data_IF_422125364674
#
_entry.id   IF_422125364674
#
_cell.length_a   1.000
_cell.length_b   1.000
_cell.length_c   1.000
_cell.angle_alpha   90.00
_cell.angle_beta   90.00
_cell.angle_gamma   90.00
#
_symmetry.space_group_name_H-M   'P 1'
#
loop_
_entity.id
_entity.type
_entity.pdbx_description
1 polymer ?
#
# COMPACT_ATOMS: atom_id res chain seq x y z
N UNK A 1 2.71 0.66 -17.19
CA UNK A 1 2.82 1.25 -15.95
C UNK A 1 3.05 0.37 -14.90
N UNK A 2 3.93 0.60 -13.66
CA UNK A 2 3.81 -0.35 -12.45
C UNK A 2 3.00 -0.42 -11.77
N UNK A 3 2.80 -1.97 -11.07
CA UNK A 3 1.45 -1.70 -10.70
C UNK A 3 1.73 -2.04 -8.77
N UNK A 4 1.66 -1.39 -8.23
CA UNK A 4 1.77 -1.66 -6.38
C UNK A 4 0.98 -2.00 -5.80
N UNK A 5 0.86 -2.51 -4.65
CA UNK A 5 -0.24 -2.69 -3.77
C UNK A 5 1.10 -2.19 -2.37
N UNK A 6 0.27 -0.91 -1.16
CA UNK A 6 0.44 -0.31 -0.28
C UNK A 6 -0.24 -1.10 0.88
N UNK A 7 1.01 -1.51 1.24
CA UNK A 7 0.35 -1.45 3.12
C UNK A 7 -0.35 -0.17 3.62
N UNK A 8 -1.16 -0.51 4.41
CA UNK A 8 -1.85 0.27 4.65
C UNK A 8 -1.11 1.40 5.93
N UNK A 9 -0.23 0.63 6.54
CA UNK A 9 0.87 1.78 7.07
C UNK A 9 1.71 2.60 6.22
N UNK A 10 2.54 1.96 5.13
CA UNK A 10 2.30 2.84 3.90
C UNK A 10 1.53 3.92 3.90
N UNK A 11 0.66 3.82 3.05
CA UNK A 11 -0.63 4.53 2.71
C UNK A 11 -0.42 5.61 4.08
N UNK A 12 -0.66 5.10 5.60
CA UNK A 12 -1.29 6.40 6.24
C UNK A 12 0.18 6.72 6.89
N UNK A 13 1.27 6.49 6.86
CA UNK A 13 2.49 7.18 6.74
C UNK A 13 2.98 8.54 6.18
N UNK A 14 1.88 8.23 4.77
CA UNK A 14 2.33 9.42 3.78
C UNK A 14 1.99 10.73 3.96
N UNK A 15 1.01 10.83 4.16
CA UNK A 15 0.63 12.63 4.47
C UNK A 15 0.71 12.58 5.92
N UNK A 16 1.33 11.81 6.92
CA UNK A 16 1.98 12.23 8.06
C UNK A 16 2.89 13.01 8.12
N UNK A 17 3.68 12.50 6.97
CA UNK A 17 5.32 12.65 7.29
C UNK A 17 5.30 12.99 5.69
N UNK A 18 5.15 14.24 5.40
CA UNK A 18 5.53 14.53 3.94
C UNK A 18 7.00 14.36 3.19
N UNK A 19 7.66 14.14 4.00
CA UNK A 19 9.63 13.93 3.36
C UNK A 19 9.49 12.84 3.32
N UNK A 20 8.63 11.95 3.46
CA UNK A 20 8.73 10.38 3.91
C UNK A 20 8.74 9.89 2.62
N UNK A 21 9.63 8.99 2.09
CA UNK A 21 9.82 8.08 0.93
C UNK A 21 7.69 7.53 0.94
N UNK A 22 7.68 7.20 1.37
CA UNK A 22 5.97 6.89 1.23
C UNK A 22 5.05 7.73 0.59
N UNK A 23 5.49 9.25 1.28
CA UNK A 23 4.96 10.26 0.48
C UNK A 23 5.19 10.83 -1.32
N UNK A 24 6.47 10.27 -1.24
CA UNK A 24 6.55 10.40 -2.84
C UNK A 24 5.99 9.72 -3.49
N UNK A 25 5.84 8.01 -3.03
CA UNK A 25 5.08 6.94 -3.82
C UNK A 25 3.94 7.40 -3.75
N UNK A 26 3.33 8.35 -2.85
CA UNK A 26 1.75 8.85 -3.25
C UNK A 26 1.20 10.18 -4.22
N UNK A 27 2.71 10.91 -4.13
CA UNK A 27 3.18 11.78 -5.21
C UNK A 27 2.76 10.92 -6.79
N UNK A 28 3.44 10.33 -6.84
CA UNK A 28 3.87 9.20 -7.73
C UNK A 28 2.73 8.86 -8.39
N UNK A 29 1.52 8.49 -7.34
CA UNK A 29 0.22 7.74 -7.63
C UNK A 29 -0.45 8.98 -8.07
N UNK A 30 -0.68 10.03 -7.44
CA UNK A 30 -1.57 11.51 -7.63
C UNK A 30 -1.46 12.21 -9.32
N UNK A 31 0.08 11.84 -9.65
CA UNK A 31 0.59 12.04 -11.11
C UNK A 31 0.67 10.96 -11.83
N UNK A 32 -0.03 10.06 -11.81
CA UNK A 32 -0.26 8.65 -12.44
C UNK A 32 0.72 7.94 -13.22
N UNK A 33 1.78 8.45 -12.32
CA UNK A 33 3.04 7.86 -12.72
C UNK A 33 3.19 6.24 -12.19
N UNK A 34 2.43 5.89 -11.44
CA UNK A 34 2.21 4.23 -11.02
C UNK A 34 0.71 4.50 -10.55
N UNK A 35 0.40 2.69 -10.80
CA UNK A 35 -1.06 1.95 -10.25
C UNK A 35 -0.93 1.71 -9.11
N UNK A 36 -1.95 1.88 -8.43
CA UNK A 36 -2.11 1.54 -6.79
C UNK A 36 -3.16 0.78 -6.92
N UNK A 37 -3.10 -0.48 -6.29
CA UNK A 37 -3.99 -1.74 -6.37
C UNK A 37 -4.87 -1.75 -4.81
N UNK A 38 -5.90 -2.25 -4.91
CA UNK A 38 -6.85 -2.09 -3.13
C UNK A 38 -7.85 -2.95 -3.34
N UNK A 39 -8.32 -3.56 -2.04
CA UNK A 39 -9.48 -4.07 -2.16
C UNK A 39 -10.52 -3.34 -1.05
N UNK A 40 -11.59 -3.90 -1.29
CA UNK A 40 -12.72 -3.09 -0.38
C UNK A 40 -12.10 -3.37 1.25
N UNK A 41 -11.85 -4.35 1.63
CA UNK A 41 -11.45 -4.60 2.50
C UNK A 41 -10.63 -3.59 3.12
N UNK A 42 -9.40 -3.88 2.53
CA UNK A 42 -8.18 -2.48 2.92
C UNK A 42 -8.99 -1.22 2.89
N UNK A 43 -9.63 -0.64 1.93
CA UNK A 43 -10.89 0.52 2.25
C UNK A 43 -11.49 0.81 3.29
N UNK A 44 -11.81 -0.64 4.08
CA UNK A 44 -12.69 -0.57 5.20
C UNK A 44 -11.99 -0.36 6.51
N UNK A 45 -10.73 -0.96 6.18
CA UNK A 45 -9.39 -1.18 7.17
C UNK A 45 -9.29 0.57 7.84
N UNK A 46 -9.07 0.99 6.47
CA UNK A 46 -8.29 2.41 6.57
C UNK A 46 -9.33 3.61 7.00
N UNK A 47 -10.82 3.06 6.98
CA UNK A 47 -11.55 3.78 6.96
C UNK A 47 -11.72 3.88 9.21
N UNK A 48 -11.66 2.53 8.77
CA UNK A 48 -11.76 2.09 10.72
C UNK A 48 -10.38 2.96 11.47
N UNK A 49 -9.43 2.53 10.89
CA UNK A 49 -8.14 2.98 11.56
C UNK A 49 -8.07 4.35 11.78
N UNK A 50 -8.65 5.08 10.71
CA UNK A 50 -8.83 6.46 10.89
C UNK A 50 -9.16 7.16 12.04
N UNK A 51 -10.54 6.87 12.10
CA UNK A 51 -11.03 7.19 13.47
C UNK A 51 -10.70 6.92 15.00
N UNK A 52 -9.45 5.82 15.00
CA UNK A 52 -8.86 6.04 16.20
C UNK A 52 -8.37 7.06 16.77
N UNK A 53 -8.59 7.48 17.86
CA UNK A 53 -7.94 8.61 18.69
C UNK A 53 -6.33 8.65 18.34
N UNK A 54 -5.48 7.77 18.20
CA UNK A 54 -4.06 7.92 18.01
C UNK A 54 -3.54 8.34 16.67
N UNK A 55 -4.68 7.60 15.59
CA UNK A 55 -4.21 7.93 14.02
C UNK A 55 -4.80 9.69 13.97
N UNK A 56 -6.00 10.00 14.59
CA UNK A 56 -6.49 11.44 14.61
C UNK A 56 -5.50 12.32 15.38
N UNK A 57 -4.97 11.87 15.89
CA UNK A 57 -3.60 12.90 16.55
C UNK A 57 -2.43 13.20 15.90
N UNK A 58 -2.44 12.51 15.02
CA UNK A 58 -1.26 12.48 13.80
C UNK A 58 -2.00 12.76 12.28
N UNK A 59 -3.21 12.71 12.18
CA UNK A 59 -3.76 12.73 10.67
C UNK A 59 -5.07 13.51 10.38
N UNK A 60 -5.01 15.00 10.12
CA UNK A 60 -6.84 15.59 10.20
C UNK A 60 -7.23 14.56 9.02
N UNK A 61 -8.48 14.33 10.00
CA UNK A 61 -9.58 14.51 9.38
C UNK A 61 -10.12 14.20 7.89
N UNK A 62 -9.46 15.73 7.18
CA UNK A 62 -9.66 15.97 5.99
C UNK A 62 -8.62 15.06 5.32
N UNK A 63 -7.47 15.17 5.65
CA UNK A 63 -6.63 14.00 5.14
C UNK A 63 -6.52 12.77 4.68
N UNK A 64 -7.11 12.08 5.75
CA UNK A 64 -7.80 10.65 6.37
C UNK A 64 -9.05 10.66 5.08
N UNK A 65 -10.19 11.80 4.93
CA UNK A 65 -11.19 11.60 3.81
C UNK A 65 -11.06 11.13 2.77
N UNK A 66 -9.71 12.36 2.03
CA UNK A 66 -9.25 12.23 0.91
C UNK A 66 -8.17 11.02 0.55
N UNK A 67 -7.35 10.57 1.44
CA UNK A 67 -6.62 9.33 1.01
C UNK A 67 -7.86 7.90 0.76
N UNK A 68 -8.70 7.88 1.91
CA UNK A 68 -10.25 7.54 1.28
C UNK A 68 -11.02 7.46 -0.08
N UNK A 69 -11.22 8.50 -0.02
CA UNK A 69 -11.90 8.72 -1.19
C UNK A 69 -10.36 8.24 -2.68
N UNK A 70 -9.46 8.84 -2.79
CA UNK A 70 -8.60 8.63 -3.86
C UNK A 70 -8.43 6.65 -3.96
N UNK A 71 -8.63 6.44 -2.98
CA UNK A 71 -8.46 4.95 -2.82
C UNK A 71 -9.54 4.26 -3.34
N UNK A 72 -10.48 4.58 -3.28
CA UNK A 72 -12.05 4.46 -3.89
C UNK A 72 -12.30 5.10 -5.62
N UNK A 73 -12.11 6.00 -5.64
CA UNK A 73 -12.22 6.45 -6.90
C UNK A 73 -11.07 6.09 -8.03
N UNK A 74 -9.82 6.02 -7.43
CA UNK A 74 -8.47 6.36 -8.14
C UNK A 74 -7.69 4.94 -8.29
N UNK A 75 -7.85 4.35 -7.17
CA UNK A 75 -7.15 2.66 -7.23
C UNK A 75 -8.02 2.08 -7.96
N UNK A 76 -7.18 1.02 -8.17
CA UNK A 76 -7.46 -0.50 -8.97
C UNK A 76 -8.20 -1.14 -8.13
N UNK A 77 -9.76 -1.55 -8.05
CA UNK A 77 -9.58 -2.23 -6.82
C UNK A 77 -10.33 -3.40 -7.14
N UNK A 78 -9.96 -4.33 -6.83
CA UNK A 78 -9.65 -5.74 -7.50
C UNK A 78 -10.36 -6.53 -6.64
N UNK A 79 -11.18 -7.48 -6.85
CA UNK A 79 -11.68 -8.64 -6.26
C UNK A 79 -11.97 -9.85 -6.08
N UNK A 80 -12.53 -10.63 -5.37
CA UNK A 80 -12.33 -12.51 -5.38
C UNK A 80 -10.77 -12.89 -5.15
N UNK A 81 -10.26 -12.60 -3.61
CA UNK A 81 -9.24 -12.50 -3.61
C UNK A 81 -8.63 -13.55 -2.77
N UNK A 82 -7.51 -14.32 -3.23
CA UNK A 82 -7.36 -15.69 -3.13
C UNK A 82 -6.68 -15.79 -1.33
N UNK A 83 -6.82 -16.87 -1.16
CA UNK A 83 -7.03 -17.00 0.09
C UNK A 83 -4.94 -17.73 0.28
N UNK A 84 -4.50 -16.38 1.00
CA UNK A 84 -2.60 -16.43 1.32
C UNK A 84 -2.52 -16.53 2.67
N UNK A 85 -1.72 -17.87 3.00
CA UNK A 85 -1.42 -18.06 4.25
C UNK A 85 0.18 -18.40 4.46
N UNK A 86 0.94 -17.32 3.95
CA UNK A 86 2.33 -17.09 3.90
C UNK A 86 2.91 -16.47 5.54
N UNK A 87 2.32 -15.51 5.79
CA UNK A 87 3.07 -14.65 7.49
C UNK A 87 2.09 -14.79 8.16
N UNK A 88 2.35 -14.74 9.70
CA UNK A 88 1.76 -15.32 10.77
C UNK A 88 0.63 -14.50 11.00
N UNK A 89 0.82 -12.81 10.65
CA UNK A 89 0.28 -11.68 10.37
C UNK A 89 -0.91 -12.11 9.25
N UNK A 90 -2.25 -12.02 9.72
CA UNK A 90 -3.35 -12.10 8.52
C UNK A 90 -3.53 -10.85 7.87
N UNK A 91 -3.25 -9.44 8.56
CA UNK A 91 -2.82 -8.28 7.07
C UNK A 91 -1.86 -8.04 6.27
N UNK A 92 -0.69 -9.17 6.34
CA UNK A 92 0.09 -9.52 5.41
C UNK A 92 -0.31 -10.17 4.43
N UNK A 93 -1.04 -11.29 4.80
CA UNK A 93 -1.28 -12.06 4.02
C UNK A 93 -2.94 -11.72 3.08
N UNK A 94 -3.41 -10.71 3.78
CA UNK A 94 -4.53 -9.96 2.65
C UNK A 94 -3.20 -8.65 1.70
N UNK A 95 -2.59 -8.40 2.23
CA UNK A 95 -1.71 -7.70 1.34
C UNK A 95 -0.80 -8.53 0.26
N UNK A 96 -0.25 -9.22 0.64
CA UNK A 96 -0.26 -10.77 -0.63
C UNK A 96 -1.91 -11.36 -1.20
N UNK A 97 -2.44 -11.23 -1.06
CA UNK A 97 -3.30 -11.72 -1.44
C UNK A 97 -3.83 -10.87 -2.91
N UNK A 98 -4.32 -9.17 -2.31
CA UNK A 98 -4.19 -8.15 -3.28
C UNK A 98 -3.05 -8.20 -4.36
N UNK A 99 -1.73 -8.53 -4.48
CA UNK A 99 -0.62 -8.30 -5.24
C UNK A 99 -0.80 -9.73 -5.87
N UNK A 100 -1.17 -10.64 -5.55
CA UNK A 100 -1.20 -11.58 -6.18
C UNK A 100 -1.90 -11.74 -7.26
N UNK A 101 -4.06 -11.50 -7.06
CA UNK A 101 -5.16 -11.05 -7.54
C UNK A 101 -4.92 -10.08 -8.81
N UNK A 102 -4.16 -9.17 -8.40
CA UNK A 102 -4.24 -7.97 -9.04
C UNK A 102 -2.47 -7.79 -9.72
N UNK A 103 -1.99 -8.81 -9.71
CA UNK A 103 -0.67 -9.13 -10.62
C UNK A 103 0.07 -7.91 -10.50
N UNK A 104 0.36 -7.24 -9.12
CA UNK A 104 1.03 -6.60 -8.58
C UNK A 104 3.10 -6.55 -8.93
N UNK A 105 3.26 -5.72 -9.22
CA UNK A 105 5.17 -6.28 -9.55
C UNK A 105 5.57 -6.22 -7.66
N UNK A 106 5.02 -5.02 -7.36
CA UNK A 106 5.52 -5.02 -5.74
C UNK A 106 4.64 -4.38 -4.66
N UNK A 107 4.78 -5.45 -3.85
CA UNK A 107 3.74 -5.00 -2.68
C UNK A 107 4.84 -4.19 -1.78
N UNK A 108 4.77 -2.96 -1.43
CA UNK A 108 5.57 -2.22 -1.06
C UNK A 108 4.60 -2.33 1.00
N UNK A 109 5.63 -2.47 1.88
CA UNK A 109 5.39 -2.56 3.07
C UNK A 109 7.21 -2.07 3.88
N UNK A 110 6.34 -1.56 4.94
CA UNK A 110 7.93 -0.85 6.14
C UNK A 110 8.10 -2.23 7.11
N UNK A 111 6.82 -2.74 7.04
CA UNK A 111 7.05 -3.98 8.46
C UNK A 111 7.60 -5.31 7.98
N UNK A 112 7.97 -5.76 9.09
CA UNK A 112 8.67 -7.18 9.25
C UNK A 112 6.86 -7.94 10.05
N UNK A 113 6.34 -9.20 9.53
CA UNK A 113 7.53 -10.10 8.91
C UNK A 113 7.17 -9.66 6.84
N UNK A 114 5.96 -9.18 6.91
CA UNK A 114 6.05 -9.27 5.06
C UNK A 114 7.46 -9.44 4.23
N UNK A 115 8.85 -8.34 4.92
CA UNK A 115 10.10 -8.21 4.66
C UNK A 115 10.71 -9.29 4.81
N UNK A 116 10.65 -10.04 5.60
CA UNK A 116 11.08 -11.54 5.86
C UNK A 116 11.11 -12.47 5.21
N UNK A 117 9.84 -12.08 4.29
CA UNK A 117 9.58 -13.19 3.22
C UNK A 117 9.99 -13.12 1.89
N UNK A 118 10.57 -11.96 1.56
CA UNK A 118 10.75 -11.08 0.12
C UNK A 118 10.05 -11.29 -1.04
N UNK A 119 9.72 -12.60 -1.04
CA UNK A 119 8.88 -12.59 -2.27
C UNK A 119 7.44 -13.22 -2.05
N UNK A 120 6.71 -13.35 -2.70
CA UNK A 120 5.68 -14.25 -3.07
C UNK A 120 5.45 -14.61 -4.41
N UNK A 121 5.25 -15.65 -4.81
CA UNK A 121 4.86 -15.94 -6.06
C UNK A 121 6.04 -15.36 -6.81
N UNK A 122 5.48 -14.63 -7.76
CA UNK A 122 6.77 -13.69 -8.67
C UNK A 122 6.66 -12.50 -8.27
N UNK A 123 6.26 -11.64 -7.40
CA UNK A 123 6.36 -10.46 -6.99
C UNK A 123 7.59 -10.50 -5.96
N UNK A 124 8.31 -9.63 -5.65
CA UNK A 124 9.06 -9.11 -5.34
C UNK A 124 8.97 -8.05 -3.74
N UNK A 125 8.74 -8.15 -2.55
CA UNK A 125 8.01 -7.46 -1.55
C UNK A 125 9.26 -6.51 -1.11
N UNK A 126 8.60 -4.95 -1.27
CA UNK A 126 10.04 -3.99 -0.68
C UNK A 126 9.51 -3.18 0.06
N UNK A 127 10.75 -2.20 0.58
CA UNK A 127 10.51 -0.90 1.45
C UNK A 127 9.78 0.18 0.57
N UNK A 128 9.61 1.28 0.92
CA UNK A 128 9.46 2.53 0.05
C UNK A 128 10.22 3.19 -0.52
N UNK A 129 11.38 2.92 0.32
CA UNK A 129 12.83 3.55 -0.33
C UNK A 129 13.00 2.78 -1.51
N UNK A 130 13.60 1.03 -1.37
CA UNK A 130 13.61 0.25 -1.83
C UNK A 130 13.21 0.15 -3.49
N UNK A 131 11.81 0.91 -2.87
CA UNK A 131 10.86 0.71 -4.33
C UNK A 131 11.40 2.25 -5.11
N UNK A 132 11.48 2.96 -4.36
CA UNK A 132 11.99 4.51 -4.86
C UNK A 132 13.25 4.04 -5.77
N UNK A 133 14.23 3.60 -5.58
CA UNK A 133 15.49 3.84 -6.08
C UNK A 133 15.25 2.84 -7.09
N UNK A 134 14.39 1.72 -7.21
CA UNK A 134 13.61 0.77 -8.29
C UNK A 134 13.28 1.26 -9.70
N UNK A 135 12.69 2.73 -9.30
CA UNK A 135 11.92 3.84 -10.04
C UNK A 135 12.88 4.22 -10.69
N UNK A 136 14.18 5.03 -10.12
CA UNK A 136 15.26 5.61 -11.00
C UNK A 136 16.05 4.45 -11.37
N UNK A 137 16.10 3.54 -10.93
CA UNK A 137 16.45 2.66 -12.01
C UNK A 137 16.06 2.08 -13.17
N UNK A 138 14.96 2.41 -13.59
CA UNK A 138 13.80 1.89 -14.80
C UNK A 138 12.93 0.92 -14.37
N UNK A 139 12.57 0.70 -12.95
CA UNK A 139 11.78 -0.45 -12.51
C UNK A 139 12.57 -1.46 -12.80
N UNK A 140 13.92 -1.62 -12.34
CA UNK A 140 13.90 -3.05 -12.74
C UNK A 140 14.73 -3.40 -11.27
#
# INVERSE_FOLDING_TARGET
MMRLVLDTNVLLSAPMSPASPSAEILSLWRDRKVTVLTAAEQIDEITRVTRYPRIRALLHPALAGRLVNRLRDVATVVENLPIVDRSPDPDDNYLLAIAERGEAQFPVTGDEPPLGLERHKSTRIVTPAVLLQLLKDGGK
#
